data_IF_697622399912
#
_entry.id   IF_697622399912
#
_cell.length_a   1.000
_cell.length_b   1.000
_cell.length_c   1.000
_cell.angle_alpha   90.00
_cell.angle_beta   90.00
_cell.angle_gamma   90.00
#
_symmetry.space_group_name_H-M   'P 1'
#
loop_
_entity.id
_entity.type
_entity.pdbx_description
1 polymer ?
#
# COMPACT_ATOMS: atom_id res chain seq x y z
N UNK A 1 -47.03 -7.86 40.95
CA UNK A 1 -46.58 -7.24 40.02
C UNK A 1 -46.03 -7.52 39.87
N UNK A 2 -45.53 -8.25 38.17
CA UNK A 2 -43.84 -8.80 38.35
C UNK A 2 -43.13 -7.83 37.43
N UNK A 3 -42.01 -7.31 37.78
CA UNK A 3 -41.41 -6.36 37.01
C UNK A 3 -40.66 -7.07 36.16
N UNK A 4 -40.89 -6.32 34.70
CA UNK A 4 -40.24 -7.28 33.66
C UNK A 4 -38.81 -6.73 33.58
N UNK A 5 -37.87 -6.98 34.03
CA UNK A 5 -36.72 -6.72 34.16
C UNK A 5 -36.29 -6.55 32.75
N UNK A 6 -35.49 -5.05 32.43
CA UNK A 6 -35.08 -4.41 31.11
C UNK A 6 -33.59 -4.82 30.92
N UNK A 7 -33.73 -5.93 30.20
CA UNK A 7 -32.08 -6.93 30.12
C UNK A 7 -31.68 -6.94 28.73
N UNK A 8 -32.78 -6.59 27.69
CA UNK A 8 -32.47 -5.90 26.40
C UNK A 8 -31.29 -5.14 26.05
N UNK A 9 -30.78 -4.07 27.07
CA UNK A 9 -30.00 -2.68 26.86
C UNK A 9 -28.32 -3.13 26.74
N UNK A 10 -28.34 -4.23 27.89
CA UNK A 10 -26.80 -4.84 28.05
C UNK A 10 -26.15 -5.56 27.37
N UNK A 11 -27.35 -6.70 26.62
CA UNK A 11 -26.40 -7.41 25.83
C UNK A 11 -26.10 -6.93 24.51
N UNK A 12 -26.69 -5.88 23.91
CA UNK A 12 -26.31 -4.97 22.77
C UNK A 12 -25.47 -4.13 22.63
N UNK A 13 -24.20 -3.75 24.03
CA UNK A 13 -22.95 -3.50 23.81
C UNK A 13 -22.08 -4.25 23.67
N UNK A 14 -21.88 -5.25 24.09
CA UNK A 14 -20.77 -6.37 23.79
C UNK A 14 -20.43 -7.06 22.93
N UNK A 15 -21.75 -6.99 22.39
CA UNK A 15 -22.20 -7.98 20.91
C UNK A 15 -21.51 -6.46 19.53
N UNK A 16 -22.21 -5.30 20.23
CA UNK A 16 -21.67 -4.51 18.91
C UNK A 16 -20.28 -3.79 19.18
N UNK A 17 -19.71 -4.20 20.35
CA UNK A 17 -18.21 -3.70 20.54
C UNK A 17 -17.07 -5.20 19.84
N UNK A 18 -17.62 -6.34 20.04
CA UNK A 18 -17.16 -7.25 19.58
C UNK A 18 -16.98 -7.38 18.10
N UNK A 19 -18.47 -6.87 17.28
CA UNK A 19 -18.77 -6.66 15.89
C UNK A 19 -17.34 -5.83 15.67
N UNK A 20 -17.22 -4.60 15.60
CA UNK A 20 -16.28 -3.63 15.91
C UNK A 20 -15.42 -4.21 16.07
N UNK A 21 -14.91 -4.53 16.64
CA UNK A 21 -13.19 -5.29 16.69
C UNK A 21 -13.28 -6.20 15.85
N UNK A 22 -14.07 -7.14 15.35
CA UNK A 22 -13.93 -7.77 14.01
C UNK A 22 -13.77 -6.75 12.48
N UNK A 23 -14.10 -6.37 12.77
CA UNK A 23 -14.03 -5.43 11.44
C UNK A 23 -12.89 -4.87 11.28
N UNK A 24 -12.64 -4.41 12.38
CA UNK A 24 -10.98 -3.51 12.57
C UNK A 24 -10.31 -4.73 12.05
N UNK A 25 -9.98 -5.78 12.96
CA UNK A 25 -9.24 -6.60 12.64
C UNK A 25 -9.24 -7.12 11.05
N UNK A 26 -10.74 -7.72 10.66
CA UNK A 26 -10.38 -7.54 9.15
C UNK A 26 -9.82 -7.09 8.44
N UNK A 27 -9.85 -5.40 7.92
CA UNK A 27 -9.53 -4.54 7.84
C UNK A 27 -8.05 -4.12 8.10
N UNK A 28 -7.55 -4.89 8.88
CA UNK A 28 -5.97 -4.96 8.98
C UNK A 28 -5.49 -6.14 8.44
N UNK A 29 -6.11 -6.94 8.65
CA UNK A 29 -5.58 -8.28 8.17
C UNK A 29 -6.12 -7.98 6.44
N UNK A 30 -6.60 -7.44 5.79
CA UNK A 30 -7.06 -6.91 4.13
C UNK A 30 -5.54 -6.34 4.03
N UNK A 31 -5.24 -5.04 4.74
CA UNK A 31 -4.12 -3.81 5.04
C UNK A 31 -2.89 -5.10 4.71
N UNK A 32 -2.71 -6.01 5.68
CA UNK A 32 -1.48 -6.56 6.13
C UNK A 32 -1.34 -7.72 4.23
N UNK A 33 -2.68 -8.33 3.89
CA UNK A 33 -2.59 -9.11 2.78
C UNK A 33 -1.77 -8.45 1.66
N UNK A 34 -2.18 -6.73 1.63
CA UNK A 34 -1.74 -6.54 0.29
C UNK A 34 -0.16 -5.88 0.39
N UNK A 35 0.18 -5.65 1.21
CA UNK A 35 1.50 -5.44 2.28
C UNK A 35 2.69 -6.58 2.22
N UNK A 36 2.24 -8.20 2.20
CA UNK A 36 2.55 -9.26 1.68
C UNK A 36 2.80 -9.73 1.02
N UNK A 37 2.05 -10.04 -0.46
CA UNK A 37 1.34 -10.85 -1.25
C UNK A 37 2.06 -9.77 -2.55
N UNK A 38 2.40 -8.26 -2.77
CA UNK A 38 2.43 -7.62 -3.48
C UNK A 38 3.55 -7.84 -4.50
N UNK A 39 3.60 -7.69 -5.79
CA UNK A 39 4.35 -7.87 -6.23
C UNK A 39 6.13 -7.22 -5.71
N UNK A 40 7.57 -7.62 -5.81
CA UNK A 40 8.11 -6.71 -5.38
C UNK A 40 8.88 -5.78 -6.11
N UNK A 41 9.78 -4.98 -5.60
CA UNK A 41 10.63 -3.83 -6.64
C UNK A 41 11.37 -4.53 -7.66
N UNK A 42 11.18 -3.96 -9.11
CA UNK A 42 11.47 -5.11 -10.01
C UNK A 42 11.01 -5.90 -11.01
N UNK A 43 9.64 -6.57 -10.43
CA UNK A 43 8.90 -7.30 -10.71
C UNK A 43 7.90 -6.73 -11.77
N UNK A 44 7.18 -7.15 -12.45
CA UNK A 44 6.07 -6.58 -13.70
C UNK A 44 4.66 -6.05 -12.78
N UNK A 45 4.13 -4.91 -12.92
CA UNK A 45 3.19 -4.81 -12.13
C UNK A 45 1.95 -4.06 -13.21
N UNK A 46 0.66 -4.56 -12.89
CA UNK A 46 -0.32 -3.95 -13.36
C UNK A 46 -0.90 -2.29 -12.61
N UNK A 47 -0.70 -1.90 -11.92
CA UNK A 47 -1.09 -0.80 -11.10
C UNK A 47 -0.44 -0.56 -9.31
N UNK A 48 0.07 0.20 -9.35
CA UNK A 48 0.39 0.80 -7.66
C UNK A 48 0.45 -0.50 -6.46
N UNK A 49 -1.32 -0.39 -6.92
CA UNK A 49 -1.80 -1.82 -5.51
C UNK A 49 -1.62 -2.76 -5.65
N UNK A 50 -0.83 -3.28 -6.79
CA UNK A 50 -0.12 -4.34 -6.97
C UNK A 50 1.55 -4.80 -6.46
N UNK A 51 1.62 -3.88 -6.48
CA UNK A 51 2.77 -3.65 -5.35
C UNK A 51 3.16 -3.72 -3.77
N UNK A 52 4.32 -4.33 -3.21
CA UNK A 52 4.64 -4.94 -1.86
C UNK A 52 4.70 -3.56 -1.61
N UNK A 53 4.07 -2.61 -0.50
CA UNK A 53 5.06 -2.00 0.35
C UNK A 53 3.97 -0.62 -0.09
N UNK A 54 2.64 -0.53 -0.79
CA UNK A 54 2.50 0.43 -1.49
C UNK A 54 2.08 1.82 -0.23
N UNK A 55 1.53 1.46 0.54
CA UNK A 55 0.59 2.03 1.46
C UNK A 55 1.49 2.31 3.03
N UNK A 56 2.65 1.39 2.85
CA UNK A 56 3.45 2.16 4.22
C UNK A 56 5.20 2.36 3.56
N UNK A 57 5.57 1.72 2.50
CA UNK A 57 7.16 1.54 2.24
C UNK A 57 7.25 2.44 0.97
N UNK A 58 6.18 2.96 0.13
CA UNK A 58 5.92 3.84 -0.47
C UNK A 58 6.71 3.23 -1.96
N UNK A 59 6.29 1.80 -2.25
CA UNK A 59 6.09 1.32 -3.42
C UNK A 59 5.25 1.76 -4.57
N UNK A 60 5.62 2.23 -5.85
CA UNK A 60 4.69 2.40 -6.78
C UNK A 60 4.61 2.02 -8.25
N UNK A 61 3.71 1.53 -8.73
CA UNK A 61 4.13 0.74 -10.17
C UNK A 61 4.93 1.48 -11.42
N UNK A 62 5.54 1.78 -11.96
CA UNK A 62 6.35 2.76 -13.05
C UNK A 62 6.53 1.92 -14.12
N UNK A 63 6.09 2.94 -15.03
CA UNK A 63 6.21 2.42 -16.69
C UNK A 63 7.29 3.47 -17.21
N UNK A 64 7.47 2.22 -18.00
CA UNK A 64 8.87 2.86 -18.85
C UNK A 64 8.74 2.22 -20.70
N UNK A 65 9.44 2.78 -21.51
CA UNK A 65 9.23 2.70 -22.84
C UNK A 65 8.72 1.20 -23.18
N UNK A 66 9.24 0.42 -22.31
CA UNK A 66 9.46 -1.35 -22.59
C UNK A 66 8.74 -2.05 -21.64
N UNK A 67 8.73 -1.74 -20.50
CA UNK A 67 7.70 -2.77 -19.00
C UNK A 67 6.97 -1.24 -18.37
N UNK A 68 6.68 -2.17 -17.36
CA UNK A 68 5.95 -1.52 -15.82
C UNK A 68 6.28 -2.54 -14.76
N UNK A 69 7.03 -1.96 -14.18
CA UNK A 69 7.59 -2.49 -12.60
C UNK A 69 7.39 -1.70 -11.31
N UNK A 70 7.15 -2.47 -10.38
CA UNK A 70 7.76 -1.96 -9.18
C UNK A 70 8.69 -1.28 -8.54
N UNK A 71 8.45 -0.18 -8.47
CA UNK A 71 9.59 0.70 -7.35
C UNK A 71 9.19 1.10 -6.29
N UNK A 72 10.10 1.95 -5.85
CA UNK A 72 10.21 2.54 -4.59
C UNK A 72 10.25 3.87 -4.67
N UNK A 73 9.97 4.77 -3.78
CA UNK A 73 10.49 6.15 -3.65
C UNK A 73 11.74 6.37 -2.92
N UNK A 74 12.51 7.45 -3.45
CA UNK A 74 13.79 7.52 -2.80
C UNK A 74 14.00 8.82 -2.80
N UNK A 75 15.20 9.21 -2.02
CA UNK A 75 15.29 10.88 -1.85
C UNK A 75 16.76 11.42 -2.48
N UNK A 76 17.44 10.15 -2.75
CA UNK A 76 18.50 10.06 -2.87
C UNK A 76 19.19 8.68 -3.92
N UNK A 77 20.29 8.28 -4.50
CA UNK A 77 20.96 7.46 -5.30
C UNK A 77 21.19 6.10 -4.00
N UNK A 78 21.42 6.66 -2.96
CA UNK A 78 22.10 5.23 -2.17
C UNK A 78 20.52 4.86 -1.21
N UNK A 79 19.20 5.44 -1.79
CA UNK A 79 18.11 5.13 -0.87
C UNK A 79 17.91 3.04 -2.17
N UNK A 80 18.51 3.44 -3.20
CA UNK A 80 18.04 2.45 -4.42
C UNK A 80 18.62 1.20 -4.05
N UNK A 81 18.67 -0.21 -4.87
CA UNK A 81 19.13 -0.71 -4.31
C UNK A 81 20.48 -0.77 -5.88
N UNK A 82 21.53 -2.08 -5.78
CA UNK A 82 22.31 -2.09 -6.67
C UNK A 82 21.69 -2.05 -8.16
N UNK A 83 22.41 -1.25 -9.00
CA UNK A 83 21.98 -1.02 -10.20
C UNK A 83 21.09 -0.38 -10.86
N UNK A 84 20.32 0.60 -9.54
CA UNK A 84 19.26 1.45 -9.60
C UNK A 84 19.64 2.91 -9.45
N UNK A 85 18.95 3.70 -10.01
CA UNK A 85 19.60 5.48 -9.44
C UNK A 85 17.82 6.25 -9.16
N UNK A 86 17.83 7.05 -8.14
CA UNK A 86 16.60 7.82 -7.96
C UNK A 86 16.27 9.10 -9.20
N UNK A 87 15.36 8.76 -9.63
CA UNK A 87 15.12 9.36 -10.52
C UNK A 87 13.60 10.03 -10.91
N UNK A 88 13.37 10.79 -11.68
CA UNK A 88 11.66 11.28 -11.76
C UNK A 88 11.03 10.23 -12.21
N UNK A 89 9.61 10.38 -11.30
CA UNK A 89 8.50 9.42 -11.52
C UNK A 89 7.69 9.53 -12.80
N UNK A 90 7.94 8.86 -14.11
CA UNK A 90 7.20 9.46 -15.11
C UNK A 90 5.66 9.78 -14.90
N UNK A 91 4.95 10.54 -14.64
CA UNK A 91 3.71 11.04 -14.03
C UNK A 91 2.40 10.53 -14.45
N UNK A 92 2.48 9.78 -14.36
CA UNK A 92 1.15 8.52 -14.53
C UNK A 92 0.62 7.68 -12.99
N UNK A 93 0.99 8.97 -12.30
CA UNK A 93 0.93 8.86 -10.73
C UNK A 93 -0.94 9.23 -10.71
N UNK A 94 -1.72 7.88 -10.35
CA UNK A 94 -2.90 8.10 -9.68
C UNK A 94 -2.86 8.17 -8.57
N UNK A 95 -2.18 9.00 -7.80
CA UNK A 95 -2.65 9.29 -6.82
C UNK A 95 -2.64 10.67 -6.19
N UNK A 96 -3.71 11.59 -5.98
CA UNK A 96 -4.18 12.62 -5.77
C UNK A 96 -3.83 13.45 -4.56
N UNK A 97 -2.65 13.10 -4.22
CA UNK A 97 -2.63 13.74 -2.89
C UNK A 97 -1.17 13.67 -2.53
N UNK A 98 -0.04 13.06 -3.47
CA UNK A 98 1.34 13.62 -2.97
C UNK A 98 2.19 14.70 -3.87
N UNK A 99 2.39 15.77 -3.98
CA UNK A 99 3.01 16.53 -3.92
C UNK A 99 4.46 17.29 -3.45
N UNK A 100 5.21 15.98 -3.09
CA UNK A 100 5.94 16.16 -2.30
C UNK A 100 6.60 14.67 -2.70
N UNK A 101 7.05 13.31 -3.66
CA UNK A 101 7.84 12.87 -3.68
C UNK A 101 8.05 12.63 -5.25
N UNK A 102 8.62 13.14 -5.89
CA UNK A 102 8.49 13.20 -7.59
C UNK A 102 9.67 11.96 -7.97
N UNK A 103 10.23 11.63 -7.05
CA UNK A 103 11.41 10.75 -7.15
C UNK A 103 11.43 9.29 -6.73
N UNK A 104 11.83 8.33 -7.76
CA UNK A 104 11.40 6.71 -7.34
C UNK A 104 12.67 6.00 -7.78
N UNK A 105 13.36 4.95 -7.66
CA UNK A 105 14.41 4.26 -8.23
C UNK A 105 14.14 3.64 -9.49
N UNK A 106 14.22 4.33 -10.63
CA UNK A 106 14.52 3.55 -11.91
C UNK A 106 15.72 2.98 -12.03
N UNK A 107 15.66 1.86 -13.02
CA UNK A 107 16.84 0.63 -13.66
C UNK A 107 17.53 1.30 -14.15
N UNK A 108 19.05 1.44 -14.09
CA UNK A 108 19.96 1.49 -15.13
C UNK A 108 20.03 0.98 -16.18
N UNK A 109 18.74 1.23 -17.45
CA UNK A 109 18.99 0.64 -18.71
C UNK A 109 20.19 0.75 -19.47
N UNK A 110 21.12 -0.33 -19.35
CA UNK A 110 22.30 0.12 -20.27
C UNK A 110 21.80 0.83 -21.60
N UNK A 111 22.28 2.19 -21.63
CA UNK A 111 22.34 2.60 -23.21
C UNK A 111 23.38 1.66 -23.71
N UNK A 112 22.50 1.26 -24.92
CA UNK A 112 23.38 0.58 -25.95
C UNK A 112 23.62 1.40 -27.20
#
# INVERSE_FOLDING_TARGET
>A
MKAISNDRKTAVRPVFWWSLVLVILGLLLLIAAIQVIGAKQGEPCVDSYSCSGFLIAGSECVETETERYCSKYCQSDQDCPDLWRCGDANPTVLTFETELIDTVCVKLTPHS
#
